data_IF_352378877484
#
_entry.id   IF_352378877484
#
_cell.length_a   1.000
_cell.length_b   1.000
_cell.length_c   1.000
_cell.angle_alpha   90.00
_cell.angle_beta   90.00
_cell.angle_gamma   90.00
#
_symmetry.space_group_name_H-M   'P 1'
#
loop_
_entity.id
_entity.type
_entity.pdbx_description
1 polymer ?
2 non-polymer ?
3 non-polymer ?
4 water ?
#
# COMPACT_ATOMS: atom_id res chain seq x y z
N UNK A 2 0.35 19.05 4.95
CA UNK A 2 -0.96 18.41 5.05
C UNK A 2 -1.14 17.29 4.02
N UNK A 3 -1.43 16.11 4.50
CA UNK A 3 -1.71 14.98 3.63
C UNK A 3 -3.15 14.58 3.87
N UNK A 4 -3.97 14.72 2.86
CA UNK A 4 -5.35 14.34 2.99
C UNK A 4 -5.50 12.81 3.18
N UNK A 5 -6.63 12.41 3.76
CA UNK A 5 -7.01 11.02 4.00
C UNK A 5 -8.20 10.65 3.14
N UNK A 6 -8.41 9.35 2.95
CA UNK A 6 -9.58 8.85 2.26
C UNK A 6 -10.32 7.93 3.21
N UNK A 7 -11.62 7.81 3.02
CA UNK A 7 -12.41 6.97 3.91
C UNK A 7 -12.67 5.57 3.33
N UNK A 8 -12.44 4.55 4.17
CA UNK A 8 -12.61 3.14 3.82
C UNK A 8 -14.07 2.69 3.92
N UNK A 9 -14.36 1.54 3.29
CA UNK A 9 -15.70 0.95 3.27
C UNK A 9 -16.20 0.63 4.66
N UNK A 10 -15.25 0.61 5.60
CA UNK A 10 -15.56 0.34 6.98
C UNK A 10 -15.63 1.62 7.80
N UNK A 11 -15.50 2.77 7.13
CA UNK A 11 -15.58 4.04 7.81
C UNK A 11 -14.28 4.55 8.40
N UNK A 12 -13.25 3.71 8.45
CA UNK A 12 -11.98 4.20 8.98
C UNK A 12 -11.29 5.04 7.91
N UNK A 13 -10.48 5.99 8.32
CA UNK A 13 -9.81 6.79 7.32
C UNK A 13 -8.34 6.47 7.23
N UNK A 14 -7.77 6.74 6.07
CA UNK A 14 -6.38 6.47 5.82
C UNK A 14 -5.75 7.62 5.05
N UNK A 15 -4.54 8.03 5.45
CA UNK A 15 -3.88 9.09 4.73
C UNK A 15 -3.56 8.59 3.33
N UNK A 16 -3.93 9.38 2.35
CA UNK A 16 -3.76 8.99 0.96
C UNK A 16 -2.34 8.75 0.49
N UNK A 17 -1.40 9.37 1.20
CA UNK A 17 0.01 9.19 0.89
C UNK A 17 0.72 8.77 2.15
N UNK A 18 1.59 7.78 2.04
CA UNK A 18 2.31 7.32 3.19
C UNK A 18 3.75 6.99 2.87
N UNK A 19 4.43 6.44 3.87
CA UNK A 19 5.81 6.03 3.75
C UNK A 19 5.93 4.51 3.89
N UNK A 20 6.32 3.87 2.79
CA UNK A 20 6.51 2.44 2.73
C UNK A 20 7.97 2.12 3.04
N UNK A 21 8.20 1.17 3.93
CA UNK A 21 9.57 0.85 4.29
C UNK A 21 10.06 -0.44 3.69
N UNK A 22 9.44 -0.80 2.63
CA UNK A 22 9.89 -1.98 1.98
C UNK A 22 11.28 -1.70 1.47
N UNK A 23 12.17 -2.69 1.53
CA UNK A 23 13.53 -2.51 1.06
C UNK A 23 14.44 -1.79 2.03
N UNK A 24 13.88 -1.13 3.05
CA UNK A 24 14.75 -0.45 3.98
C UNK A 24 15.41 -1.48 4.92
N UNK A 25 16.74 -1.50 4.99
CA UNK A 25 17.38 -2.43 5.88
C UNK A 25 16.91 -2.18 7.28
N UNK A 26 16.68 -3.27 7.95
CA UNK A 26 16.22 -3.25 9.31
C UNK A 26 17.05 -2.32 10.21
N UNK A 27 18.39 -2.39 10.11
CA UNK A 27 19.25 -1.55 10.94
C UNK A 27 19.14 -0.06 10.62
N UNK A 28 18.46 0.28 9.52
CA UNK A 28 18.32 1.67 9.13
C UNK A 28 16.88 2.17 9.17
N UNK A 29 15.95 1.27 9.40
CA UNK A 29 14.55 1.63 9.39
C UNK A 29 14.14 2.68 10.41
N UNK A 30 14.71 2.62 11.61
CA UNK A 30 14.38 3.60 12.61
C UNK A 30 14.70 5.02 12.18
N UNK A 31 15.89 5.24 11.63
CA UNK A 31 16.25 6.57 11.19
C UNK A 31 15.31 7.04 10.08
N UNK A 32 15.16 6.17 9.06
CA UNK A 32 14.30 6.41 7.90
C UNK A 32 12.90 6.85 8.32
N UNK A 33 12.28 6.10 9.22
CA UNK A 33 10.95 6.44 9.68
C UNK A 33 10.93 7.74 10.50
N UNK A 34 11.96 7.95 11.31
CA UNK A 34 12.00 9.16 12.10
C UNK A 34 12.04 10.38 11.21
N UNK A 35 12.71 10.22 10.07
CA UNK A 35 12.84 11.29 9.10
C UNK A 35 11.54 11.53 8.39
N UNK A 36 10.86 10.46 8.02
CA UNK A 36 9.59 10.64 7.33
C UNK A 36 8.64 11.35 8.26
N UNK A 37 8.65 10.82 9.47
CA UNK A 37 7.84 11.34 10.53
C UNK A 37 8.09 12.83 10.68
N UNK A 38 9.35 13.19 10.72
CA UNK A 38 9.71 14.56 10.85
C UNK A 38 9.24 15.34 9.65
N UNK A 39 9.38 14.72 8.47
CA UNK A 39 8.93 15.41 7.29
C UNK A 39 7.44 15.69 7.29
N UNK A 40 6.68 14.91 8.05
CA UNK A 40 5.26 15.07 8.13
C UNK A 40 4.48 13.82 7.71
N UNK A 41 5.21 12.75 7.35
CA UNK A 41 4.53 11.50 6.98
C UNK A 41 3.85 10.95 8.23
N UNK A 42 2.63 10.35 8.12
CA UNK A 42 1.87 9.79 9.28
C UNK A 42 1.41 8.35 9.07
N UNK A 43 1.39 7.97 7.82
CA UNK A 43 1.03 6.66 7.38
C UNK A 43 2.30 5.91 7.06
N UNK A 44 2.54 4.84 7.84
CA UNK A 44 3.70 3.97 7.69
C UNK A 44 3.29 2.60 7.16
N UNK A 45 3.92 2.17 6.08
CA UNK A 45 3.63 0.88 5.50
C UNK A 45 4.79 -0.10 5.67
N UNK A 46 4.57 -1.12 6.50
CA UNK A 46 5.58 -2.13 6.75
C UNK A 46 5.01 -3.52 6.51
N UNK A 47 5.77 -4.51 6.90
CA UNK A 47 5.37 -5.88 6.71
C UNK A 47 6.26 -6.80 7.51
N UNK A 48 5.70 -7.90 7.99
CA UNK A 48 6.49 -8.84 8.75
C UNK A 48 7.66 -9.36 7.92
N UNK A 49 7.40 -9.68 6.66
CA UNK A 49 8.47 -10.19 5.84
C UNK A 49 9.61 -9.18 5.67
N UNK A 50 9.30 -7.88 5.78
CA UNK A 50 10.33 -6.84 5.66
C UNK A 50 11.38 -6.91 6.76
N UNK A 51 11.01 -7.58 7.85
CA UNK A 51 11.86 -7.77 9.01
C UNK A 51 12.32 -6.47 9.63
N UNK A 52 11.49 -5.42 9.49
CA UNK A 52 11.84 -4.12 10.04
C UNK A 52 10.74 -3.44 10.87
N UNK A 53 9.82 -4.24 11.39
CA UNK A 53 8.75 -3.69 12.21
C UNK A 53 9.27 -3.01 13.47
N UNK A 54 10.34 -3.60 14.03
CA UNK A 54 10.96 -3.08 15.24
C UNK A 54 11.43 -1.66 15.08
N UNK A 55 12.11 -1.43 13.97
CA UNK A 55 12.62 -0.12 13.64
C UNK A 55 11.49 0.89 13.56
N UNK A 56 10.40 0.49 12.91
CA UNK A 56 9.23 1.34 12.76
C UNK A 56 8.68 1.71 14.14
N UNK A 57 8.53 0.68 14.95
CA UNK A 57 8.03 0.82 16.28
C UNK A 57 8.93 1.72 17.08
N UNK A 58 10.21 1.49 16.94
CA UNK A 58 11.19 2.29 17.65
C UNK A 58 11.11 3.75 17.24
N UNK A 59 10.93 3.98 15.92
CA UNK A 59 10.82 5.32 15.36
C UNK A 59 9.58 6.02 15.88
N UNK A 60 8.48 5.28 15.92
CA UNK A 60 7.23 5.80 16.42
C UNK A 60 7.37 6.27 17.86
N UNK A 61 7.82 5.36 18.70
CA UNK A 61 8.02 5.66 20.10
C UNK A 61 8.92 6.85 20.27
N UNK A 62 9.96 6.90 19.45
CA UNK A 62 10.90 8.01 19.51
C UNK A 62 10.24 9.33 19.18
N UNK A 63 9.34 9.30 18.21
CA UNK A 63 8.61 10.48 17.83
C UNK A 63 7.67 10.74 18.96
N UNK A 64 7.37 11.96 19.28
CA UNK A 64 6.46 12.11 20.40
C UNK A 64 5.01 11.78 20.00
N UNK A 65 4.80 11.78 18.70
CA UNK A 65 3.52 11.53 18.05
C UNK A 65 2.46 10.67 18.77
N UNK A 66 1.23 11.24 18.79
CA UNK A 66 0.05 10.60 19.36
C UNK A 66 -0.35 9.43 18.48
N UNK A 67 -0.66 8.33 19.12
CA UNK A 67 -1.01 7.13 18.40
C UNK A 67 -2.07 7.32 17.35
N UNK A 68 -3.09 8.04 17.73
CA UNK A 68 -4.22 8.29 16.88
C UNK A 68 -3.87 9.11 15.66
N UNK A 69 -2.74 9.77 15.72
CA UNK A 69 -2.36 10.58 14.59
C UNK A 69 -1.61 9.79 13.56
N UNK A 70 -1.31 8.55 13.88
CA UNK A 70 -0.56 7.72 12.98
C UNK A 70 -1.40 6.61 12.36
N UNK A 71 -1.00 6.21 11.15
CA UNK A 71 -1.61 5.11 10.42
C UNK A 71 -0.55 4.07 10.15
N UNK A 72 -0.69 2.95 10.86
CA UNK A 72 0.23 1.84 10.75
C UNK A 72 -0.34 0.61 10.07
N UNK A 73 0.36 0.19 9.02
CA UNK A 73 -0.01 -0.99 8.25
C UNK A 73 1.08 -2.05 8.26
N UNK A 74 0.68 -3.28 8.60
CA UNK A 74 1.56 -4.44 8.56
C UNK A 74 0.89 -5.57 7.78
N UNK A 75 1.64 -6.60 7.38
CA UNK A 75 1.03 -7.64 6.56
C UNK A 75 1.34 -9.04 7.02
N UNK A 76 0.40 -9.95 6.72
CA UNK A 76 0.52 -11.36 7.06
C UNK A 76 1.31 -12.16 6.01
N UNK A 77 2.43 -12.76 6.45
CA UNK A 77 3.29 -13.53 5.56
C UNK A 77 2.68 -14.84 5.04
N UNK A 78 3.14 -15.27 3.86
CA UNK A 78 2.66 -16.45 3.13
C UNK A 78 2.61 -17.76 3.87
N UNK A 79 3.53 -17.93 4.82
CA UNK A 79 3.65 -19.13 5.61
C UNK A 79 2.83 -19.15 6.89
N UNK A 80 2.01 -18.13 7.09
CA UNK A 80 1.18 -18.06 8.29
C UNK A 80 -0.29 -18.04 7.97
N UNK A 81 -0.69 -18.67 6.87
CA UNK A 81 -2.09 -18.67 6.46
C UNK A 81 -2.92 -19.69 7.19
N UNK A 82 -2.24 -20.74 7.59
CA UNK A 82 -2.85 -21.88 8.20
C UNK A 82 -3.25 -21.78 9.67
N UNK A 83 -4.25 -22.59 10.01
CA UNK A 83 -4.80 -22.69 11.35
C UNK A 83 -4.92 -21.36 12.08
N UNK A 84 -4.29 -21.28 13.26
CA UNK A 84 -4.31 -20.05 14.03
C UNK A 84 -3.00 -19.29 13.92
N UNK A 85 -2.24 -19.59 12.86
CA UNK A 85 -1.01 -18.89 12.58
C UNK A 85 -1.23 -17.39 12.41
N UNK A 86 -2.35 -17.00 11.78
CA UNK A 86 -2.61 -15.58 11.59
C UNK A 86 -2.59 -14.78 12.88
N UNK A 87 -3.20 -15.33 13.91
CA UNK A 87 -3.22 -14.68 15.21
C UNK A 87 -1.81 -14.65 15.81
N UNK A 88 -1.06 -15.73 15.63
CA UNK A 88 0.31 -15.78 16.12
C UNK A 88 1.18 -14.74 15.41
N UNK A 89 1.07 -14.70 14.06
CA UNK A 89 1.81 -13.76 13.23
C UNK A 89 1.49 -12.31 13.66
N UNK A 90 0.20 -11.95 13.71
CA UNK A 90 -0.14 -10.59 14.12
C UNK A 90 0.42 -10.20 15.49
N UNK A 91 0.37 -11.12 16.46
CA UNK A 91 0.89 -10.87 17.80
C UNK A 91 2.38 -10.59 17.74
N UNK A 92 3.09 -11.37 16.92
CA UNK A 92 4.52 -11.16 16.74
C UNK A 92 4.76 -9.75 16.23
N UNK A 93 4.06 -9.42 15.15
CA UNK A 93 4.17 -8.10 14.56
C UNK A 93 3.93 -7.02 15.60
N UNK A 94 2.83 -7.15 16.36
CA UNK A 94 2.48 -6.19 17.39
C UNK A 94 3.61 -5.97 18.40
N UNK A 95 4.22 -7.07 18.78
CA UNK A 95 5.31 -7.06 19.72
C UNK A 95 6.51 -6.27 19.18
N UNK A 96 6.78 -6.46 17.88
CA UNK A 96 7.88 -5.78 17.22
C UNK A 96 7.67 -4.28 17.15
N UNK A 97 6.47 -3.89 16.77
CA UNK A 97 6.06 -2.50 16.64
C UNK A 97 5.82 -1.83 17.98
N UNK A 98 5.63 -2.66 18.99
CA UNK A 98 5.34 -2.21 20.33
C UNK A 98 4.06 -1.38 20.35
N UNK A 99 3.09 -1.85 19.59
CA UNK A 99 1.80 -1.20 19.49
C UNK A 99 0.73 -2.12 20.06
N UNK A 100 -0.39 -1.53 20.43
CA UNK A 100 -1.49 -2.29 20.96
C UNK A 100 -2.21 -2.96 19.81
N UNK A 101 -2.26 -2.23 18.71
CA UNK A 101 -2.88 -2.70 17.50
C UNK A 101 -2.43 -1.87 16.33
N UNK A 102 -2.66 -2.42 15.15
CA UNK A 102 -2.33 -1.77 13.92
C UNK A 102 -3.59 -1.17 13.31
N UNK A 103 -3.40 -0.23 12.39
CA UNK A 103 -4.52 0.40 11.73
C UNK A 103 -5.12 -0.48 10.65
N UNK A 104 -4.24 -1.15 9.93
CA UNK A 104 -4.64 -2.01 8.85
C UNK A 104 -3.73 -3.22 8.81
N UNK A 105 -4.31 -4.36 8.50
CA UNK A 105 -3.57 -5.62 8.44
C UNK A 105 -3.88 -6.31 7.13
N UNK A 106 -2.85 -6.75 6.41
CA UNK A 106 -3.08 -7.38 5.13
C UNK A 106 -2.53 -8.78 4.96
N UNK A 107 -3.27 -9.56 4.14
CA UNK A 107 -2.85 -10.88 3.73
C UNK A 107 -1.89 -10.60 2.59
N UNK A 108 -0.60 -10.64 2.89
CA UNK A 108 0.45 -10.32 1.93
C UNK A 108 0.27 -10.82 0.48
N UNK A 109 0.00 -12.12 0.35
CA UNK A 109 -0.17 -12.78 -0.94
C UNK A 109 -1.29 -13.82 -0.84
N UNK A 110 -1.96 -14.11 -1.96
CA UNK A 110 -3.04 -15.09 -1.91
C UNK A 110 -2.55 -16.54 -1.89
N UNK A 111 -1.37 -16.82 -2.47
CA UNK A 111 -0.80 -18.19 -2.53
C UNK A 111 -1.85 -19.22 -2.92
N UNK A 112 -2.51 -18.92 -4.03
CA UNK A 112 -3.59 -19.73 -4.56
C UNK A 112 -3.30 -21.21 -4.59
N UNK A 113 -2.10 -21.54 -4.99
CA UNK A 113 -1.76 -22.93 -5.08
C UNK A 113 -1.88 -23.63 -3.73
N UNK A 114 -1.77 -22.87 -2.65
CA UNK A 114 -1.88 -23.47 -1.34
C UNK A 114 -3.34 -23.59 -0.90
N UNK A 115 -4.22 -22.89 -1.62
CA UNK A 115 -5.66 -22.89 -1.36
C UNK A 115 -5.98 -22.66 0.10
N UNK A 116 -5.31 -21.68 0.69
CA UNK A 116 -5.51 -21.33 2.08
C UNK A 116 -5.81 -19.85 2.28
N UNK A 117 -6.02 -19.13 1.17
CA UNK A 117 -6.31 -17.72 1.27
C UNK A 117 -7.68 -17.38 1.86
N UNK A 118 -8.62 -18.31 1.71
CA UNK A 118 -9.97 -18.14 2.27
C UNK A 118 -9.90 -18.30 3.78
N UNK A 119 -9.20 -19.34 4.20
CA UNK A 119 -8.99 -19.60 5.60
C UNK A 119 -8.29 -18.39 6.22
N UNK A 120 -7.27 -17.86 5.51
CA UNK A 120 -6.56 -16.68 5.98
C UNK A 120 -7.56 -15.55 6.23
N UNK A 121 -8.42 -15.32 5.22
CA UNK A 121 -9.43 -14.28 5.28
C UNK A 121 -10.36 -14.44 6.50
N UNK A 122 -10.81 -15.67 6.76
CA UNK A 122 -11.65 -15.96 7.91
C UNK A 122 -10.99 -15.54 9.21
N UNK A 123 -9.72 -15.94 9.34
CA UNK A 123 -8.94 -15.61 10.51
C UNK A 123 -8.76 -14.09 10.65
N UNK A 124 -8.56 -13.40 9.50
CA UNK A 124 -8.37 -11.94 9.47
C UNK A 124 -9.57 -11.23 10.10
N UNK A 125 -10.74 -11.76 9.81
CA UNK A 125 -11.97 -11.22 10.32
C UNK A 125 -12.00 -11.32 11.83
N UNK A 126 -11.46 -12.42 12.32
CA UNK A 126 -11.40 -12.66 13.74
C UNK A 126 -10.43 -11.72 14.39
N UNK A 127 -9.37 -11.38 13.66
CA UNK A 127 -8.37 -10.45 14.17
C UNK A 127 -8.96 -9.07 14.36
N UNK A 128 -9.78 -8.66 13.40
CA UNK A 128 -10.44 -7.38 13.49
C UNK A 128 -11.45 -7.41 14.65
N UNK A 129 -12.21 -8.52 14.76
CA UNK A 129 -13.18 -8.64 15.83
C UNK A 129 -12.51 -8.47 17.21
N UNK A 130 -11.34 -9.07 17.37
CA UNK A 130 -10.57 -9.01 18.61
C UNK A 130 -9.91 -7.65 18.87
N UNK A 131 -9.91 -6.78 17.86
CA UNK A 131 -9.32 -5.46 18.00
C UNK A 131 -7.83 -5.41 17.77
N UNK A 132 -7.28 -6.50 17.25
CA UNK A 132 -5.86 -6.59 16.96
C UNK A 132 -5.48 -5.60 15.86
N UNK A 133 -6.45 -5.32 15.01
CA UNK A 133 -6.27 -4.40 13.90
C UNK A 133 -7.55 -3.65 13.66
N UNK A 134 -7.46 -2.41 13.22
CA UNK A 134 -8.65 -1.62 12.96
C UNK A 134 -9.41 -2.05 11.70
N UNK A 135 -8.68 -2.22 10.61
CA UNK A 135 -9.26 -2.65 9.35
C UNK A 135 -8.46 -3.79 8.78
N UNK A 136 -9.05 -4.48 7.83
CA UNK A 136 -8.39 -5.59 7.18
C UNK A 136 -8.51 -5.47 5.68
N UNK A 137 -7.47 -5.95 5.01
CA UNK A 137 -7.40 -5.94 3.57
C UNK A 137 -6.52 -7.05 3.07
N UNK A 138 -6.33 -7.05 1.78
CA UNK A 138 -5.49 -8.04 1.19
C UNK A 138 -4.51 -7.42 0.28
N UNK A 139 -3.70 -8.25 -0.31
CA UNK A 139 -2.69 -7.78 -1.20
C UNK A 139 -2.44 -8.77 -2.30
N UNK A 140 -2.28 -8.25 -3.49
CA UNK A 140 -1.99 -9.11 -4.60
C UNK A 140 -3.09 -10.11 -4.91
N UNK A 141 -4.31 -9.76 -4.52
CA UNK A 141 -5.45 -10.59 -4.79
C UNK A 141 -6.08 -10.26 -6.13
N UNK A 142 -6.25 -11.30 -6.95
CA UNK A 142 -6.86 -11.18 -8.25
C UNK A 142 -8.38 -11.17 -8.06
N UNK A 143 -9.12 -10.83 -9.10
CA UNK A 143 -10.58 -10.78 -9.04
C UNK A 143 -11.21 -12.04 -8.43
N UNK A 144 -10.83 -13.22 -8.95
CA UNK A 144 -11.36 -14.46 -8.44
C UNK A 144 -11.01 -14.66 -6.97
N UNK A 145 -9.81 -14.22 -6.58
CA UNK A 145 -9.43 -14.33 -5.17
C UNK A 145 -10.44 -13.58 -4.31
N UNK A 146 -10.66 -12.33 -4.70
CA UNK A 146 -11.57 -11.43 -4.02
C UNK A 146 -13.00 -11.94 -3.99
N UNK A 147 -13.51 -12.39 -5.14
CA UNK A 147 -14.87 -12.91 -5.18
C UNK A 147 -15.06 -14.01 -4.16
N UNK A 148 -14.11 -14.93 -4.20
CA UNK A 148 -14.10 -16.11 -3.34
C UNK A 148 -14.10 -15.79 -1.85
N UNK A 149 -13.23 -14.87 -1.44
CA UNK A 149 -13.18 -14.54 -0.02
C UNK A 149 -14.43 -13.85 0.45
N UNK A 150 -14.96 -13.00 -0.40
CA UNK A 150 -16.14 -12.30 -0.02
C UNK A 150 -17.33 -13.25 0.03
N UNK A 151 -17.37 -14.16 -0.94
CA UNK A 151 -18.42 -15.13 -1.01
C UNK A 151 -18.39 -16.04 0.18
N UNK A 152 -17.20 -16.38 0.58
CA UNK A 152 -17.06 -17.26 1.70
C UNK A 152 -17.33 -16.63 3.04
N UNK A 153 -17.04 -15.32 3.16
CA UNK A 153 -17.17 -14.63 4.43
C UNK A 153 -18.24 -13.57 4.52
N UNK A 154 -18.55 -12.94 3.41
CA UNK A 154 -19.50 -11.89 3.44
C UNK A 154 -18.85 -10.60 3.93
N UNK A 155 -17.53 -10.64 4.13
CA UNK A 155 -16.80 -9.47 4.57
C UNK A 155 -15.87 -9.01 3.46
N UNK A 156 -15.98 -7.73 3.08
CA UNK A 156 -15.17 -7.15 2.01
C UNK A 156 -13.94 -6.45 2.54
N UNK A 157 -12.79 -6.77 1.94
CA UNK A 157 -11.55 -6.15 2.32
C UNK A 157 -11.65 -4.63 2.17
N UNK A 158 -11.01 -3.92 3.09
CA UNK A 158 -11.01 -2.48 3.02
C UNK A 158 -10.14 -2.05 1.86
N UNK A 159 -9.08 -2.82 1.64
CA UNK A 159 -8.19 -2.49 0.55
C UNK A 159 -7.59 -3.70 -0.10
N UNK A 160 -7.04 -3.43 -1.28
CA UNK A 160 -6.30 -4.37 -2.05
C UNK A 160 -5.02 -3.69 -2.52
N UNK A 161 -3.92 -4.09 -1.90
CA UNK A 161 -2.63 -3.54 -2.23
C UNK A 161 -2.00 -4.33 -3.38
N UNK A 162 -1.89 -3.70 -4.54
CA UNK A 162 -1.34 -4.39 -5.70
C UNK A 162 -0.31 -3.54 -6.41
N UNK A 163 0.47 -4.19 -7.27
CA UNK A 163 1.45 -3.50 -8.07
C UNK A 163 0.70 -2.60 -9.05
N UNK A 164 1.01 -1.30 -9.07
CA UNK A 164 0.31 -0.39 -9.97
C UNK A 164 1.13 0.86 -10.31
N UNK A 165 1.26 1.11 -11.61
CA UNK A 165 1.97 2.24 -12.15
C UNK A 165 1.50 2.44 -13.58
N UNK A 166 1.93 3.51 -14.24
CA UNK A 166 1.43 3.76 -15.56
C UNK A 166 1.48 2.62 -16.59
N UNK A 167 2.54 1.81 -16.59
CA UNK A 167 2.65 0.71 -17.56
C UNK A 167 1.90 -0.55 -17.20
N UNK A 168 1.44 -0.63 -15.95
CA UNK A 168 0.75 -1.81 -15.48
C UNK A 168 -0.27 -1.44 -14.39
N UNK A 169 -1.50 -1.24 -14.87
CA UNK A 169 -2.64 -0.78 -14.10
C UNK A 169 -3.63 -1.76 -13.48
N UNK A 170 -3.59 -3.04 -13.90
CA UNK A 170 -4.49 -4.07 -13.36
C UNK A 170 -5.92 -3.58 -13.26
N UNK A 171 -6.38 -2.98 -14.37
CA UNK A 171 -7.70 -2.37 -14.50
C UNK A 171 -8.89 -3.23 -14.04
N UNK A 172 -8.85 -4.53 -14.36
CA UNK A 172 -9.88 -5.46 -13.98
C UNK A 172 -10.05 -5.46 -12.46
N UNK A 173 -8.92 -5.43 -11.76
CA UNK A 173 -8.91 -5.41 -10.30
C UNK A 173 -9.45 -4.10 -9.76
N UNK A 174 -8.90 -3.00 -10.29
CA UNK A 174 -9.31 -1.68 -9.87
C UNK A 174 -10.78 -1.42 -10.17
N UNK A 175 -11.25 -2.03 -11.24
CA UNK A 175 -12.65 -1.91 -11.63
C UNK A 175 -13.52 -2.66 -10.65
N UNK A 176 -13.11 -3.91 -10.38
CA UNK A 176 -13.82 -4.76 -9.45
C UNK A 176 -13.90 -4.08 -8.08
N UNK A 177 -12.77 -3.48 -7.70
CA UNK A 177 -12.65 -2.77 -6.44
C UNK A 177 -13.65 -1.62 -6.33
N UNK A 178 -13.73 -0.81 -7.38
CA UNK A 178 -14.65 0.32 -7.39
C UNK A 178 -16.10 -0.13 -7.26
N UNK A 179 -16.42 -1.25 -7.90
CA UNK A 179 -17.75 -1.82 -7.84
C UNK A 179 -18.08 -2.36 -6.47
N UNK A 180 -17.05 -2.80 -5.75
CA UNK A 180 -17.17 -3.37 -4.42
C UNK A 180 -16.74 -2.43 -3.30
N UNK A 181 -16.36 -1.22 -3.68
CA UNK A 181 -15.97 -0.17 -2.75
C UNK A 181 -14.68 -0.45 -1.95
N UNK A 182 -13.84 -1.29 -2.53
CA UNK A 182 -12.55 -1.63 -1.96
C UNK A 182 -11.53 -0.63 -2.46
N UNK A 183 -10.76 -0.05 -1.52
CA UNK A 183 -9.76 0.91 -1.92
C UNK A 183 -8.52 0.22 -2.44
N UNK A 184 -7.86 0.92 -3.34
CA UNK A 184 -6.64 0.43 -3.98
C UNK A 184 -5.38 1.11 -3.47
N UNK A 185 -4.45 0.28 -2.99
CA UNK A 185 -3.13 0.71 -2.53
C UNK A 185 -2.12 0.34 -3.61
N UNK A 186 -1.55 1.35 -4.22
CA UNK A 186 -0.61 1.13 -5.29
C UNK A 186 0.79 0.85 -4.82
N UNK A 187 1.22 -0.39 -4.97
CA UNK A 187 2.58 -0.68 -4.63
C UNK A 187 3.46 -0.55 -5.85
N UNK A 188 4.71 -0.13 -5.66
CA UNK A 188 5.60 0.12 -6.77
C UNK A 188 5.00 1.23 -7.64
N UNK A 189 4.38 2.26 -7.00
CA UNK A 189 3.71 3.36 -7.71
C UNK A 189 4.56 4.02 -8.81
N UNK A 190 5.87 3.99 -8.60
CA UNK A 190 6.84 4.58 -9.50
C UNK A 190 7.64 3.54 -10.32
N UNK A 191 7.13 2.32 -10.44
CA UNK A 191 7.85 1.30 -11.21
C UNK A 191 9.12 0.71 -10.54
N UNK A 192 9.44 1.12 -9.30
CA UNK A 192 10.61 0.58 -8.62
C UNK A 192 11.89 0.79 -9.40
N UNK A 193 11.85 1.77 -10.28
CA UNK A 193 12.98 2.11 -11.12
C UNK A 193 13.25 1.06 -12.19
N UNK A 194 12.34 0.13 -12.33
CA UNK A 194 12.54 -0.92 -13.28
C UNK A 194 12.40 -0.53 -14.74
N UNK A 195 11.90 0.66 -14.98
CA UNK A 195 11.79 1.14 -16.34
C UNK A 195 11.79 2.64 -16.41
N UNK A 196 11.95 3.16 -17.61
CA UNK A 196 11.99 4.59 -17.81
C UNK A 196 10.61 5.18 -17.76
N UNK A 197 10.13 5.35 -16.54
CA UNK A 197 8.83 5.91 -16.34
C UNK A 197 8.91 7.44 -16.40
N UNK A 198 9.93 7.98 -15.74
CA UNK A 198 10.15 9.41 -15.67
C UNK A 198 10.46 10.03 -17.02
N UNK A 199 10.75 9.18 -17.99
CA UNK A 199 11.07 9.61 -19.34
C UNK A 199 9.84 9.64 -20.21
N UNK A 200 8.78 8.99 -19.73
CA UNK A 200 7.53 8.94 -20.44
C UNK A 200 7.09 10.35 -20.74
N UNK A 201 6.67 10.58 -21.98
CA UNK A 201 6.25 11.90 -22.39
C UNK A 201 5.01 12.45 -21.71
N UNK A 202 4.05 11.57 -21.46
CA UNK A 202 2.85 11.99 -20.80
C UNK A 202 3.17 12.47 -19.41
N UNK A 203 4.20 11.84 -18.87
CA UNK A 203 4.68 12.16 -17.55
C UNK A 203 5.40 13.51 -17.54
N UNK A 204 6.31 13.70 -18.47
CA UNK A 204 7.05 14.95 -18.53
C UNK A 204 6.16 16.13 -18.84
N UNK A 205 5.19 15.89 -19.73
CA UNK A 205 4.27 16.94 -20.12
C UNK A 205 3.42 17.45 -18.96
N UNK A 206 2.97 16.53 -18.12
CA UNK A 206 2.17 16.87 -16.96
C UNK A 206 2.98 17.58 -15.87
N UNK A 207 4.19 17.08 -15.63
CA UNK A 207 5.07 17.64 -14.62
C UNK A 207 5.48 19.06 -14.97
N UNK A 208 5.91 19.20 -16.21
CA UNK A 208 6.33 20.49 -16.73
C UNK A 208 5.15 21.44 -16.70
N UNK A 209 3.99 20.90 -17.04
CA UNK A 209 2.77 21.67 -17.09
C UNK A 209 2.36 22.21 -15.73
N UNK A 210 3.02 21.73 -14.68
CA UNK A 210 2.67 22.15 -13.34
C UNK A 210 3.85 22.61 -12.51
N UNK A 211 5.05 22.58 -13.09
CA UNK A 211 6.22 22.99 -12.36
C UNK A 211 6.54 21.96 -11.29
N UNK A 212 6.35 20.70 -11.65
CA UNK A 212 6.60 19.59 -10.77
C UNK A 212 7.51 18.58 -11.41
N UNK A 213 7.98 17.62 -10.62
CA UNK A 213 8.82 16.58 -11.15
C UNK A 213 7.96 15.48 -11.69
N UNK A 214 8.57 14.63 -12.47
CA UNK A 214 7.88 13.50 -13.03
C UNK A 214 7.34 12.62 -11.93
N UNK A 215 8.18 12.31 -10.93
CA UNK A 215 7.78 11.50 -9.80
C UNK A 215 6.50 12.05 -9.20
N UNK A 216 6.51 13.37 -8.99
CA UNK A 216 5.37 14.06 -8.45
C UNK A 216 4.12 13.94 -9.31
N UNK A 217 4.30 14.07 -10.62
CA UNK A 217 3.20 13.96 -11.56
C UNK A 217 2.61 12.57 -11.53
N UNK A 218 3.49 11.57 -11.42
CA UNK A 218 3.07 10.18 -11.37
C UNK A 218 2.28 9.92 -10.09
N UNK A 219 2.81 10.44 -9.00
CA UNK A 219 2.16 10.31 -7.72
C UNK A 219 0.77 10.92 -7.77
N UNK A 220 0.66 12.12 -8.37
CA UNK A 220 -0.60 12.85 -8.50
C UNK A 220 -1.66 12.04 -9.25
N UNK A 221 -1.19 11.32 -10.27
CA UNK A 221 -2.06 10.49 -11.09
C UNK A 221 -2.71 9.38 -10.28
N UNK A 222 -1.91 8.71 -9.44
CA UNK A 222 -2.44 7.68 -8.56
C UNK A 222 -3.50 8.29 -7.67
N UNK A 223 -3.11 9.40 -7.08
CA UNK A 223 -3.98 10.11 -6.19
C UNK A 223 -5.30 10.49 -6.83
N UNK A 224 -5.21 11.13 -7.98
CA UNK A 224 -6.39 11.54 -8.71
C UNK A 224 -7.30 10.41 -9.11
N UNK A 225 -6.71 9.25 -9.35
CA UNK A 225 -7.43 8.05 -9.72
C UNK A 225 -8.05 7.45 -8.47
N UNK A 226 -7.68 8.05 -7.32
CA UNK A 226 -8.21 7.66 -6.02
C UNK A 226 -7.46 6.57 -5.28
N UNK A 227 -6.27 6.24 -5.74
CA UNK A 227 -5.51 5.21 -5.07
C UNK A 227 -4.68 5.73 -3.91
N UNK A 228 -4.25 4.81 -3.03
CA UNK A 228 -3.39 5.12 -1.89
C UNK A 228 -1.94 4.82 -2.26
N UNK A 229 -1.02 5.78 -2.00
CA UNK A 229 0.41 5.59 -2.33
C UNK A 229 1.32 5.76 -1.11
N UNK A 230 2.42 5.01 -1.12
CA UNK A 230 3.43 5.02 -0.06
C UNK A 230 4.80 4.69 -0.65
N UNK A 231 5.26 5.51 -1.62
CA UNK A 231 6.53 5.28 -2.29
C UNK A 231 7.68 5.19 -1.34
N UNK A 232 8.64 4.36 -1.72
CA UNK A 232 9.83 4.15 -0.95
C UNK A 232 10.92 5.12 -1.36
N UNK A 233 11.73 5.49 -0.37
CA UNK A 233 12.83 6.41 -0.57
C UNK A 233 13.57 6.69 0.72
N UNK A 234 14.88 6.83 0.59
CA UNK A 234 15.71 7.14 1.74
C UNK A 234 16.28 8.56 1.68
N UNK A 235 16.23 9.15 0.47
CA UNK A 235 16.70 10.51 0.28
C UNK A 235 15.64 11.51 0.75
N UNK A 236 16.05 12.39 1.66
CA UNK A 236 15.19 13.42 2.22
C UNK A 236 14.64 14.29 1.10
N UNK A 237 15.44 14.43 0.05
CA UNK A 237 15.03 15.22 -1.09
C UNK A 237 13.77 14.67 -1.74
N UNK A 238 13.72 13.35 -1.84
CA UNK A 238 12.57 12.69 -2.41
C UNK A 238 11.42 12.61 -1.43
N UNK A 239 11.75 12.53 -0.16
CA UNK A 239 10.74 12.46 0.88
C UNK A 239 9.89 13.71 0.87
N UNK A 240 10.55 14.84 0.94
CA UNK A 240 9.91 16.12 0.94
C UNK A 240 9.15 16.32 -0.36
N UNK A 241 9.83 15.98 -1.42
CA UNK A 241 9.30 16.09 -2.75
C UNK A 241 8.01 15.31 -2.93
N UNK A 242 8.04 14.05 -2.51
CA UNK A 242 6.88 13.18 -2.63
C UNK A 242 5.71 13.63 -1.78
N UNK A 243 6.01 14.43 -0.78
CA UNK A 243 5.00 14.95 0.09
C UNK A 243 4.35 16.18 -0.53
N UNK A 244 5.10 16.86 -1.40
CA UNK A 244 4.61 18.07 -2.05
C UNK A 244 3.74 17.83 -3.27
N UNK A 245 2.61 17.09 -3.11
CA UNK A 245 1.73 16.79 -4.24
C UNK A 245 0.23 17.08 -4.05
N UNK A 246 -0.16 17.83 -3.02
CA UNK A 246 -1.58 18.13 -2.81
C UNK A 246 -1.90 19.55 -3.19
N UNK A 247 -0.84 20.20 -3.61
CA UNK A 247 -0.72 21.58 -4.05
C UNK A 247 -1.30 21.81 -5.43
N UNK A 248 -1.31 20.76 -6.22
CA UNK A 248 -1.76 20.82 -7.58
C UNK A 248 -2.66 19.66 -7.95
N UNK A 249 -3.07 19.69 -9.20
CA UNK A 249 -3.91 18.67 -9.81
C UNK A 249 -3.71 18.64 -11.32
N UNK A 250 -3.83 17.45 -11.87
CA UNK A 250 -3.69 17.24 -13.30
C UNK A 250 -5.01 17.40 -14.00
N UNK A 251 -4.97 17.73 -15.31
CA UNK A 251 -6.20 17.83 -16.07
C UNK A 251 -6.58 16.44 -16.51
N UNK A 252 -7.82 16.29 -16.91
CA UNK A 252 -8.28 15.01 -17.35
C UNK A 252 -7.49 14.50 -18.53
N UNK A 253 -7.15 15.43 -19.37
CA UNK A 253 -6.36 15.15 -20.54
C UNK A 253 -5.02 14.61 -20.12
N UNK A 254 -4.45 15.22 -19.10
CA UNK A 254 -3.18 14.79 -18.58
C UNK A 254 -3.28 13.38 -18.03
N UNK A 255 -4.31 13.15 -17.26
CA UNK A 255 -4.49 11.84 -16.69
C UNK A 255 -4.68 10.80 -17.77
N UNK A 256 -5.55 11.12 -18.72
CA UNK A 256 -5.85 10.24 -19.83
C UNK A 256 -4.60 9.83 -20.59
N UNK A 257 -3.67 10.77 -20.76
CA UNK A 257 -2.41 10.52 -21.46
C UNK A 257 -1.53 9.54 -20.70
N UNK A 258 -1.56 9.67 -19.39
CA UNK A 258 -0.79 8.78 -18.58
C UNK A 258 -1.43 7.41 -18.56
N UNK A 259 -2.74 7.38 -18.59
CA UNK A 259 -3.44 6.11 -18.59
C UNK A 259 -3.13 5.29 -19.84
N UNK A 260 -2.88 5.97 -20.97
CA UNK A 260 -2.61 5.29 -22.24
C UNK A 260 -1.29 4.51 -22.24
N UNK A 261 -0.43 4.81 -21.27
CA UNK A 261 0.86 4.14 -21.15
C UNK A 261 0.77 2.63 -20.91
N UNK A 262 -0.40 2.16 -20.50
CA UNK A 262 -0.57 0.75 -20.25
C UNK A 262 -0.76 -0.03 -21.56
N UNK A 263 0.16 -0.95 -21.86
CA UNK A 263 0.09 -1.73 -23.09
C UNK A 263 -1.18 -2.56 -23.21
N UNK A 264 -1.81 -2.82 -22.08
CA UNK A 264 -3.00 -3.61 -22.08
C UNK A 264 -2.72 -5.10 -22.22
N UNK A 265 -1.46 -5.51 -22.21
CA UNK A 265 -1.21 -6.94 -22.35
C UNK A 265 -0.49 -7.54 -21.16
N UNK A 266 -0.29 -6.74 -20.14
CA UNK A 266 0.37 -7.19 -18.95
C UNK A 266 1.88 -7.16 -19.07
N UNK A 267 2.36 -6.79 -20.24
CA UNK A 267 3.79 -6.73 -20.47
C UNK A 267 4.49 -5.66 -19.65
N UNK A 268 3.73 -4.71 -19.10
CA UNK A 268 4.32 -3.62 -18.32
C UNK A 268 4.65 -3.99 -16.88
N UNK A 269 4.33 -5.22 -16.50
CA UNK A 269 4.58 -5.70 -15.15
C UNK A 269 6.06 -5.66 -14.80
N UNK A 270 6.35 -5.27 -13.54
CA UNK A 270 7.74 -5.19 -13.07
C UNK A 270 8.07 -6.11 -11.92
N UNK A 271 7.04 -6.68 -11.29
CA UNK A 271 7.28 -7.53 -10.14
C UNK A 271 6.63 -8.88 -10.25
N UNK A 272 6.56 -9.58 -9.10
CA UNK A 272 6.01 -10.91 -9.03
C UNK A 272 4.50 -11.01 -9.17
N UNK A 273 4.07 -12.05 -9.88
CA UNK A 273 2.65 -12.34 -10.10
C UNK A 273 2.13 -13.26 -9.02
N UNK A 274 0.92 -12.97 -8.53
CA UNK A 274 0.29 -13.76 -7.47
C UNK A 274 0.24 -15.24 -7.76
N UNK A 275 0.14 -15.62 -9.04
CA UNK A 275 0.09 -17.02 -9.37
C UNK A 275 1.46 -17.67 -9.24
N UNK A 276 2.47 -16.85 -9.10
CA UNK A 276 3.79 -17.38 -8.97
C UNK A 276 4.37 -17.34 -7.55
N UNK A 277 3.93 -16.38 -6.72
CA UNK A 277 4.46 -16.27 -5.33
C UNK A 277 3.84 -17.25 -4.31
N UNK A 278 4.72 -18.08 -3.72
CA UNK A 278 4.40 -19.11 -2.71
C UNK A 278 3.06 -19.81 -2.89
#
# INVERSE_FOLDING_TARGET
MTVPSIVLNDGNSIPQLGYGVYKVPPADTQRAVEEALEVGYRHIDTAAIYGNEEGVGAAIAASGIARDDLFITTKLWNDRHDGDEPAAAIAESLAKLALDQVDLYLVHWPTPAADNYVHAWEKMIELRAAGLTRSIGVSNHLVPHLERIVAATGVVPAVNQIELHPAYQQREITDWAAAHDVKIESWGPLGQGKYDLFGAEPVTAAAAAHGKTPAQAVLRWHLQKGFVVFPGSVRREHLEENLDVFDFDLTDTEIAAIDAMDPGDGSGRVSGHPDEVD
#
